data_IF_054781169542
#
_entry.id   IF_054781169542
#
_cell.length_a   1.000
_cell.length_b   1.000
_cell.length_c   1.000
_cell.angle_alpha   90.00
_cell.angle_beta   90.00
_cell.angle_gamma   90.00
#
_symmetry.space_group_name_H-M   'P 1'
#
loop_
_entity.id
_entity.type
_entity.pdbx_description
1 polymer ?
#
# COMPACT_ATOMS: atom_id res chain seq x y z
N UNK A 1 21.58 28.99 -8.41
CA UNK A 1 21.97 29.86 -7.25
C UNK A 1 20.29 30.67 -7.31
N UNK A 2 20.67 32.01 -8.55
CA UNK A 2 19.82 32.65 -8.58
C UNK A 2 18.29 31.78 -9.40
N UNK A 3 18.48 30.71 -9.89
CA UNK A 3 16.76 29.91 -10.08
C UNK A 3 16.23 29.54 -9.02
N UNK A 4 16.54 29.41 -8.13
CA UNK A 4 16.07 29.12 -6.30
C UNK A 4 15.76 29.89 -6.30
N UNK A 5 16.19 31.51 -6.18
CA UNK A 5 16.08 32.56 -5.43
C UNK A 5 14.47 33.35 -6.31
N UNK A 6 14.58 32.63 -7.82
CA UNK A 6 13.49 33.10 -8.64
C UNK A 6 12.15 32.06 -8.16
N UNK A 7 12.33 30.83 -8.04
CA UNK A 7 11.29 29.90 -7.72
C UNK A 7 10.68 30.74 -6.21
N UNK A 8 11.42 31.08 -5.29
CA UNK A 8 11.40 31.13 -3.97
C UNK A 8 11.54 30.66 -3.01
N UNK A 9 12.35 29.31 -3.59
CA UNK A 9 12.96 28.62 -2.12
C UNK A 9 14.00 29.07 -1.68
N UNK A 10 15.12 30.15 -2.22
CA UNK A 10 15.67 30.74 -1.39
C UNK A 10 15.66 32.53 -1.05
N UNK A 11 15.22 32.61 0.16
CA UNK A 11 15.01 34.04 0.28
C UNK A 11 16.85 34.73 0.58
N UNK A 12 16.78 35.90 -0.13
CA UNK A 12 18.40 37.14 -0.16
C UNK A 12 17.97 37.72 0.69
N UNK A 13 18.28 38.48 2.28
CA UNK A 13 18.15 39.47 2.77
C UNK A 13 19.41 40.10 3.64
N UNK A 14 19.39 40.92 3.61
CA UNK A 14 20.95 41.86 4.26
C UNK A 14 22.35 41.19 4.18
N UNK A 15 22.21 40.33 2.16
CA UNK A 15 23.75 39.77 2.25
C UNK A 15 23.95 38.52 2.29
N UNK A 16 22.69 37.58 2.78
CA UNK A 16 22.93 35.98 3.82
C UNK A 16 21.57 35.55 2.93
N UNK A 17 21.71 34.25 2.64
CA UNK A 17 20.59 33.67 2.16
C UNK A 17 19.63 32.57 3.33
N UNK A 18 18.30 32.75 3.23
CA UNK A 18 17.43 31.60 4.00
C UNK A 18 17.20 31.16 3.22
N UNK A 19 16.69 29.81 4.04
CA UNK A 19 15.72 28.60 3.23
C UNK A 19 14.31 28.85 3.04
N UNK A 20 13.73 28.93 2.03
CA UNK A 20 11.83 29.00 2.13
C UNK A 20 11.22 28.49 1.43
N UNK A 21 11.34 26.79 1.94
CA UNK A 21 10.75 25.90 1.69
C UNK A 21 9.36 26.08 2.14
N UNK A 22 8.13 25.90 1.17
CA UNK A 22 6.71 25.71 1.61
C UNK A 22 6.83 24.82 2.71
N UNK A 23 6.46 24.83 3.44
CA UNK A 23 6.56 23.82 4.82
C UNK A 23 5.15 23.42 4.92
N UNK A 24 4.72 22.20 5.10
CA UNK A 24 3.12 21.55 5.05
C UNK A 24 3.17 22.03 6.58
N UNK A 25 2.08 22.80 6.23
CA UNK A 25 0.95 23.44 7.38
C UNK A 25 -0.15 22.86 8.04
N UNK A 26 -0.63 21.78 7.02
CA UNK A 26 -1.80 21.19 7.56
C UNK A 26 -1.79 19.37 6.78
N UNK A 27 -2.33 18.80 7.23
CA UNK A 27 -2.64 17.18 6.52
C UNK A 27 -4.22 17.29 5.63
N UNK A 28 -4.98 18.04 5.89
CA UNK A 28 -6.46 18.26 5.11
C UNK A 28 -6.52 17.98 3.53
N UNK A 29 -5.89 17.96 3.30
CA UNK A 29 -5.21 18.05 1.37
C UNK A 29 -4.38 16.91 0.90
N UNK A 30 -3.96 16.60 2.16
CA UNK A 30 -2.29 15.30 1.55
C UNK A 30 -2.62 14.29 0.76
N UNK A 31 -2.13 14.08 -0.57
CA UNK A 31 -2.25 13.26 -1.28
C UNK A 31 -0.89 12.27 -0.67
N UNK A 32 -0.77 10.80 -0.71
CA UNK A 32 -0.02 9.64 -0.56
C UNK A 32 0.99 10.00 -1.88
N UNK A 33 2.32 9.58 -1.68
CA UNK A 33 3.45 10.35 -2.47
C UNK A 33 3.42 11.57 -3.10
N UNK A 34 2.10 12.48 -2.37
CA UNK A 34 2.79 14.04 -2.87
C UNK A 34 4.56 14.39 -2.03
N UNK A 35 4.74 15.06 -2.92
CA UNK A 35 6.36 15.68 -2.63
C UNK A 35 5.97 16.95 -1.68
N UNK A 36 6.73 16.68 -0.32
CA UNK A 36 6.75 18.13 0.59
C UNK A 36 7.76 18.01 1.44
N UNK A 37 7.16 19.39 2.19
CA UNK A 37 8.50 20.23 3.34
C UNK A 37 7.90 19.72 4.55
N UNK A 38 8.65 19.04 5.50
CA UNK A 38 7.97 19.06 6.48
C UNK A 38 9.62 19.20 7.72
N UNK A 39 9.32 19.37 8.42
CA UNK A 39 9.97 19.35 9.73
C UNK A 39 9.97 18.15 10.97
N UNK A 40 10.64 17.73 11.02
CA UNK A 40 10.44 16.57 11.98
C UNK A 40 10.09 16.88 13.28
N UNK A 41 10.70 18.41 14.09
CA UNK A 41 9.78 18.91 15.32
C UNK A 41 8.83 19.84 15.28
N UNK A 42 7.86 19.28 13.85
CA UNK A 42 6.43 20.35 13.87
C UNK A 42 5.47 19.04 14.47
N UNK A 43 4.68 19.56 15.02
CA UNK A 43 3.12 18.90 15.18
C UNK A 43 2.92 18.55 14.13
N UNK A 44 2.57 18.87 13.03
CA UNK A 44 2.35 18.76 11.62
C UNK A 44 3.06 16.92 10.91
N UNK A 45 3.99 17.04 11.52
CA UNK A 45 5.12 15.76 11.66
C UNK A 45 4.29 14.54 12.29
N UNK A 46 4.07 14.98 13.62
CA UNK A 46 3.73 13.77 14.12
C UNK A 46 2.03 13.26 13.91
N UNK A 47 1.56 14.18 13.29
CA UNK A 47 0.29 14.26 12.83
C UNK A 47 0.69 12.96 11.48
N UNK A 48 1.13 13.42 10.68
CA UNK A 48 1.44 12.46 9.40
C UNK A 48 2.28 11.01 9.50
N UNK A 49 2.93 10.77 11.08
CA UNK A 49 2.87 9.61 11.17
C UNK A 49 2.09 8.14 11.92
N UNK A 50 0.67 9.71 11.90
CA UNK A 50 -0.35 8.75 12.48
C UNK A 50 -1.30 8.49 11.65
N UNK A 51 -1.53 9.53 10.12
CA UNK A 51 -2.33 9.39 9.35
C UNK A 51 -2.20 7.97 8.57
N UNK A 52 -3.32 7.38 7.82
CA UNK A 52 -3.20 6.55 6.72
C UNK A 52 -3.83 6.86 5.94
N UNK A 53 -3.18 6.51 4.88
CA UNK A 53 -3.79 6.74 3.39
C UNK A 53 -5.10 5.04 2.77
N UNK A 54 -5.55 5.32 1.92
CA UNK A 54 -6.28 4.60 1.07
C UNK A 54 -5.22 4.31 -0.08
N UNK A 55 -5.21 2.82 -0.19
CA UNK A 55 -4.85 2.28 -1.71
C UNK A 55 -5.56 1.84 -2.37
N UNK A 56 -5.90 1.79 -3.78
CA UNK A 56 -6.95 0.58 -4.14
C UNK A 56 -5.71 -0.19 -5.52
N UNK A 57 -5.90 -1.38 -5.17
CA UNK A 57 -5.58 -2.02 -6.53
C UNK A 57 -6.27 -3.04 -7.38
N UNK A 58 -6.49 -2.23 -8.37
CA UNK A 58 -7.91 -2.33 -9.53
C UNK A 58 -7.37 -3.77 -10.37
N UNK A 59 -7.67 -4.78 -10.66
CA UNK A 59 -7.62 -5.61 -11.45
C UNK A 59 -7.99 -5.30 -13.10
N UNK A 60 -7.40 -4.90 -14.02
CA UNK A 60 -8.01 -5.09 -15.40
C UNK A 60 -8.81 -5.72 -15.70
N UNK A 61 -8.48 -7.48 -15.59
CA UNK A 61 -9.32 -8.62 -15.81
C UNK A 61 -10.60 -8.95 -15.63
N UNK A 62 -10.70 -8.51 -13.94
CA UNK A 62 -12.10 -9.36 -13.36
C UNK A 62 -12.75 -8.10 -12.40
N UNK A 63 -12.19 -6.94 -12.59
CA UNK A 63 -13.10 -5.84 -12.09
C UNK A 63 -12.75 -5.78 -10.51
N UNK A 64 -12.19 -6.48 -9.86
CA UNK A 64 -12.38 -6.56 -8.37
C UNK A 64 -10.88 -5.44 -7.89
N UNK A 65 -11.22 -4.67 -6.92
CA UNK A 65 -10.89 -3.66 -6.35
C UNK A 65 -10.12 -4.20 -4.86
N UNK A 66 -8.99 -4.16 -3.95
CA UNK A 66 -8.23 -4.64 -3.16
C UNK A 66 -8.20 -3.12 -2.76
N UNK A 67 -8.70 -2.73 -1.40
CA UNK A 67 -8.48 -1.52 -0.74
C UNK A 67 -7.71 -1.90 0.39
N UNK A 68 -6.65 -0.94 1.01
CA UNK A 68 -5.82 -1.48 1.92
C UNK A 68 -6.01 -0.24 2.20
N UNK A 69 -5.18 0.14 3.65
CA UNK A 69 -5.00 1.30 4.43
C UNK A 69 -2.92 1.03 4.36
N UNK A 70 -2.44 2.27 4.51
CA UNK A 70 -1.19 2.44 3.88
C UNK A 70 -0.49 3.55 5.32
N UNK A 71 0.81 3.75 5.45
CA UNK A 71 1.55 5.00 6.46
C UNK A 71 1.69 5.33 5.15
N UNK A 72 2.34 6.97 5.40
CA UNK A 72 3.03 7.42 4.01
C UNK A 72 4.68 6.26 3.51
N UNK A 73 5.42 6.16 4.87
CA UNK A 73 6.42 5.31 4.03
C UNK A 73 6.00 3.87 4.19
N UNK A 74 4.96 3.77 3.57
CA UNK A 74 4.81 2.05 3.11
C UNK A 74 5.22 1.03 3.89
N UNK A 75 5.14 1.35 5.19
CA UNK A 75 6.00 0.14 6.20
C UNK A 75 4.61 -1.00 6.46
N UNK A 76 3.73 -1.06 6.32
CA UNK A 76 2.14 -1.49 6.56
C UNK A 76 2.39 -2.91 5.51
N UNK A 77 2.47 -4.21 5.89
CA UNK A 77 2.17 -5.24 5.12
C UNK A 77 0.96 -5.09 4.67
N UNK A 78 0.99 -4.54 3.11
CA UNK A 78 0.03 -4.75 2.31
C UNK A 78 0.86 -4.88 0.94
N UNK A 79 -0.09 -6.00 0.23
CA UNK A 79 0.50 -5.83 -1.49
C UNK A 79 0.65 -4.83 -2.11
N UNK A 80 -0.07 -3.43 -2.19
CA UNK A 80 1.12 -2.31 -2.69
C UNK A 80 1.74 -1.65 -2.11
N UNK A 81 1.70 -1.68 -1.07
CA UNK A 81 3.35 -1.29 -0.43
C UNK A 81 4.24 -2.18 -0.49
N UNK A 82 4.21 -3.93 -0.85
CA UNK A 82 4.76 -4.48 -1.34
C UNK A 82 5.57 -4.03 -2.97
N UNK A 83 4.53 -3.88 -3.85
CA UNK A 83 4.72 -4.05 -5.29
C UNK A 83 5.04 -2.67 -5.70
N UNK A 84 4.84 -1.43 -4.77
CA UNK A 84 5.40 -0.26 -4.81
C UNK A 84 6.80 -0.52 -4.58
N UNK A 85 7.61 -0.96 -3.58
CA UNK A 85 8.70 -1.35 -2.74
C UNK A 85 9.77 -2.26 -3.84
N UNK A 86 9.16 -3.24 -3.69
CA UNK A 86 9.72 -3.87 -5.41
C UNK A 86 10.30 -3.16 -6.29
N UNK A 87 8.82 -2.81 -7.08
CA UNK A 87 8.83 -2.00 -8.43
C UNK A 87 10.10 -0.58 -8.24
N UNK A 88 10.37 0.30 -6.77
CA UNK A 88 11.23 0.98 -6.56
C UNK A 88 12.95 0.30 -6.19
N UNK A 89 12.85 -0.80 -6.13
CA UNK A 89 14.12 -1.38 -5.42
C UNK A 89 14.05 -0.49 -3.95
N UNK A 90 13.42 -0.51 -3.30
CA UNK A 90 13.23 0.25 -1.56
C UNK A 90 13.51 -1.26 -0.55
N UNK A 91 14.05 -1.15 0.22
CA UNK A 91 14.16 -2.21 0.98
C UNK A 91 12.88 -2.47 2.04
N UNK A 92 12.89 -3.91 2.12
CA UNK A 92 11.45 -4.52 2.17
C UNK A 92 11.43 -4.42 4.20
N UNK A 93 10.73 -4.10 4.95
CA UNK A 93 10.54 -4.82 6.18
C UNK A 93 10.58 -6.51 5.75
N UNK A 94 10.79 -6.61 7.22
CA UNK A 94 10.96 -8.63 7.66
C UNK A 94 9.69 -8.46 6.96
N UNK A 95 8.70 -8.60 7.57
CA UNK A 95 7.43 -9.52 6.82
C UNK A 95 7.16 -9.29 5.63
N UNK A 96 7.63 -7.75 4.83
CA UNK A 96 7.71 -7.82 2.97
C UNK A 96 8.51 -8.61 2.45
N UNK A 97 9.47 -9.36 3.55
CA UNK A 97 10.53 -10.13 2.81
C UNK A 97 9.60 -11.49 2.95
N UNK A 98 9.29 -12.08 4.04
CA UNK A 98 8.22 -12.92 3.64
C UNK A 98 7.25 -13.26 3.05
N UNK A 99 6.99 -12.43 2.30
CA UNK A 99 5.98 -11.76 1.15
C UNK A 99 6.62 -12.34 -0.47
N UNK A 100 8.03 -12.14 -0.18
CA UNK A 100 9.03 -12.12 -1.29
C UNK A 100 9.78 -13.15 -1.36
N UNK A 101 9.87 -13.89 -0.20
CA UNK A 101 10.18 -15.05 -0.38
C UNK A 101 9.34 -16.25 -1.08
N UNK A 102 7.87 -15.55 -0.86
CA UNK A 102 6.98 -16.92 -1.51
C UNK A 102 6.53 -16.14 -3.15
N UNK A 103 6.33 -14.75 -3.45
CA UNK A 103 5.91 -14.45 -4.46
C UNK A 103 7.34 -14.54 -5.75
N UNK A 104 8.36 -14.27 -4.97
CA UNK A 104 9.60 -13.65 -5.71
C UNK A 104 9.12 -11.90 -6.55
N UNK A 105 10.08 -12.26 -7.61
CA UNK A 105 10.37 -10.87 -8.75
C UNK A 105 8.61 -11.41 -9.42
N UNK A 106 7.38 -11.47 -9.14
CA UNK A 106 6.42 -12.09 -9.80
C UNK A 106 5.74 -10.37 -10.29
N UNK A 107 5.73 -10.27 -11.60
CA UNK A 107 4.75 -9.35 -12.30
C UNK A 107 3.58 -9.14 -11.41
N UNK A 108 3.42 -7.48 -10.56
CA UNK A 108 1.95 -7.28 -10.10
C UNK A 108 1.01 -7.50 -10.67
N UNK A 109 0.49 -7.48 -11.76
CA UNK A 109 -0.71 -7.58 -13.03
C UNK A 109 -0.88 -9.05 -12.43
N UNK A 110 0.23 -10.15 -13.20
CA UNK A 110 -0.25 -11.41 -13.02
C UNK A 110 -0.58 -11.58 -11.91
N UNK A 111 -0.03 -11.58 -10.25
CA UNK A 111 -0.24 -11.62 -9.29
C UNK A 111 -1.66 -11.78 -8.96
N UNK A 112 -1.90 -10.09 -9.14
CA UNK A 112 -2.94 -9.68 -8.58
C UNK A 112 -4.26 -10.20 -9.50
N UNK A 113 -4.04 -10.89 -10.71
CA UNK A 113 -5.13 -11.96 -11.43
C UNK A 113 -5.62 -12.92 -10.99
N UNK A 114 -3.94 -13.62 -10.37
CA UNK A 114 -4.86 -14.88 -9.96
C UNK A 114 -4.77 -14.79 -8.48
N UNK A 115 -4.45 -13.81 -7.89
CA UNK A 115 -5.11 -13.62 -6.24
C UNK A 115 -6.90 -13.19 -6.34
N UNK A 116 -6.81 -11.85 -7.07
CA UNK A 116 -8.30 -11.59 -6.95
C UNK A 116 -9.04 -12.87 -8.07
N UNK A 117 -8.69 -13.61 -8.61
CA UNK A 117 -9.91 -14.79 -9.07
C UNK A 117 -10.01 -15.91 -7.94
N UNK A 118 -8.94 -16.13 -7.57
CA UNK A 118 -9.14 -16.95 -6.55
C UNK A 118 -10.18 -16.29 -4.89
N UNK A 119 -10.09 -15.07 -5.13
CA UNK A 119 -10.96 -14.27 -3.71
C UNK A 119 -12.75 -14.10 -4.46
N UNK A 120 -12.88 -13.87 -5.70
CA UNK A 120 -13.72 -14.19 -6.58
C UNK A 120 -14.55 -15.21 -6.38
N UNK A 121 -14.13 -16.34 -6.27
CA UNK A 121 -14.77 -17.29 -5.82
C UNK A 121 -15.53 -17.19 -4.63
N UNK A 122 -15.53 -15.99 -3.93
CA UNK A 122 -16.15 -15.69 -2.84
C UNK A 122 -17.47 -15.58 -2.41
N UNK A 123 -17.38 -15.06 -3.82
CA UNK A 123 -18.84 -14.75 -4.35
C UNK A 123 -19.75 -15.95 -4.15
N UNK A 124 -19.61 -17.20 -4.68
CA UNK A 124 -20.55 -18.63 -4.62
C UNK A 124 -20.04 -19.35 -3.56
N UNK A 125 -19.58 -19.57 -2.86
CA UNK A 125 -18.99 -19.80 -1.47
C UNK A 125 -18.28 -19.39 -0.38
N UNK A 126 -18.71 -19.60 1.09
CA UNK A 126 -18.39 -18.93 2.06
C UNK A 126 -16.63 -19.63 2.20
N UNK A 127 -16.63 -20.88 2.07
CA UNK A 127 -15.41 -21.91 2.33
C UNK A 127 -14.70 -22.32 1.27
N UNK A 128 -13.34 -22.15 0.49
CA UNK A 128 -12.80 -22.74 -0.60
C UNK A 128 -11.37 -23.80 0.03
N UNK A 129 -11.60 -24.86 -0.67
CA UNK A 129 -9.85 -25.88 -0.55
C UNK A 129 -9.55 -26.05 -1.36
N UNK A 130 -8.29 -26.04 -1.01
CA UNK A 130 -7.19 -26.29 -2.22
C UNK A 130 -6.17 -27.78 -1.86
N UNK A 131 -6.41 -28.07 -3.12
CA UNK A 131 -5.72 -28.88 -2.90
C UNK A 131 -4.35 -29.15 -3.35
N UNK A 132 -3.61 -28.51 -3.75
CA UNK A 132 -2.30 -28.10 -3.91
C UNK A 132 -1.90 -27.10 -3.59
N UNK A 133 -0.92 -26.80 -3.15
CA UNK A 133 -0.30 -25.64 -2.91
C UNK A 133 0.08 -24.21 -4.39
N UNK A 134 -0.40 -23.24 -3.96
CA UNK A 134 -0.64 -22.08 -4.66
C UNK A 134 -0.03 -21.06 -3.92
N UNK A 135 1.18 -20.36 -4.61
CA UNK A 135 1.67 -19.08 -3.81
C UNK A 135 1.15 -17.94 -3.70
N UNK A 136 -0.09 -17.88 -4.78
CA UNK A 136 -0.80 -16.42 -4.68
C UNK A 136 -2.01 -16.70 -3.45
N UNK A 137 -2.53 -17.99 -3.29
CA UNK A 137 -3.13 -18.28 -2.16
C UNK A 137 -2.47 -18.23 -0.66
N UNK A 138 -1.21 -18.93 -0.83
CA UNK A 138 0.36 -18.63 0.52
C UNK A 138 0.18 -16.83 0.74
N UNK A 139 -0.25 -16.58 -0.45
CA UNK A 139 0.71 -14.82 0.11
C UNK A 139 -0.70 -14.23 0.60
N UNK A 140 -1.88 -14.79 0.07
CA UNK A 140 -2.77 -13.56 0.23
C UNK A 140 -3.39 -14.19 2.03
N UNK A 141 -2.95 -15.94 2.47
CA UNK A 141 -2.93 -15.84 3.77
C UNK A 141 -2.07 -15.18 4.82
N UNK A 142 -0.88 -14.89 4.29
CA UNK A 142 0.60 -14.06 4.47
C UNK A 142 -0.02 -12.44 5.03
N UNK A 143 -0.95 -11.75 4.27
CA UNK A 143 -1.44 -10.55 3.55
C UNK A 143 -2.45 -10.75 4.82
N UNK A 144 -2.88 -11.73 5.26
CA UNK A 144 -4.31 -11.58 5.69
C UNK A 144 -5.52 -11.51 5.41
N UNK A 145 -5.36 -11.60 3.79
CA UNK A 145 -7.00 -11.68 3.19
C UNK A 145 -7.99 -12.93 3.67
N UNK A 146 -6.99 -14.00 3.67
CA UNK A 146 -7.86 -15.43 4.27
C UNK A 146 -7.42 -15.91 4.94
N UNK A 147 -7.73 -16.59 6.17
CA UNK A 147 -7.80 -17.52 6.93
C UNK A 147 -8.16 -19.32 6.85
N UNK A 148 -7.13 -19.88 7.24
CA UNK A 148 -7.40 -21.21 7.23
C UNK A 148 -7.85 -22.14 8.52
N UNK A 149 -9.12 -22.03 8.11
CA UNK A 149 -10.14 -23.22 9.61
C UNK A 149 -9.73 -24.49 9.86
N UNK A 150 -10.14 -24.67 10.94
CA UNK A 150 -9.69 -26.43 11.46
C UNK A 150 -9.71 -27.37 10.69
N UNK A 151 -10.61 -27.14 9.11
CA UNK A 151 -10.80 -28.26 8.31
C UNK A 151 -10.09 -28.17 7.85
N UNK A 152 -9.16 -27.37 7.38
CA UNK A 152 -8.24 -27.01 6.28
C UNK A 152 -8.71 -26.15 5.05
N UNK A 153 -10.19 -25.74 5.08
CA UNK A 153 -10.69 -24.25 3.99
C UNK A 153 -10.33 -23.39 4.50
N UNK A 154 -10.25 -22.19 3.54
CA UNK A 154 -10.33 -21.02 3.39
C UNK A 154 -11.61 -19.93 3.67
N UNK A 155 -11.36 -19.62 4.26
CA UNK A 155 -12.72 -18.36 4.97
C UNK A 155 -11.66 -17.00 4.65
N UNK A 156 -12.87 -15.78 3.98
CA UNK A 156 -12.30 -14.65 4.02
C UNK A 156 -12.23 -13.87 5.46
N UNK A 157 -10.87 -13.33 5.68
CA UNK A 157 -10.80 -12.59 6.83
C UNK A 157 -10.64 -10.82 6.72
N UNK A 158 -11.34 -10.63 5.30
CA UNK A 158 -11.71 -9.36 4.91
C UNK A 158 -12.89 -8.98 4.74
N UNK A 159 -13.56 -7.72 4.97
CA UNK A 159 -14.67 -7.06 4.47
C UNK A 159 -15.09 -7.42 2.94
N UNK A 160 -15.85 -7.96 2.66
CA UNK A 160 -16.24 -8.33 0.53
C UNK A 160 -17.17 -7.29 0.58
N UNK A 161 -17.28 -6.41 0.14
CA UNK A 161 -18.39 -5.69 -0.62
C UNK A 161 -18.54 -6.82 -2.19
N UNK A 162 -19.79 -7.21 -2.31
CA UNK A 162 -20.03 -8.16 -3.81
C UNK A 162 -20.78 -7.05 -4.30
N UNK A 163 -21.10 -6.27 -4.64
CA UNK A 163 -22.04 -5.59 -5.47
C UNK A 163 -20.95 -4.55 -6.32
N UNK A 164 -19.86 -4.31 -6.05
CA UNK A 164 -18.56 -3.38 -6.19
C UNK A 164 -17.28 -4.44 -6.25
N UNK A 165 -17.42 -5.86 -5.84
CA UNK A 165 -16.49 -6.42 -5.46
C UNK A 165 -15.09 -5.77 -5.43
N UNK A 166 -15.70 -5.57 -4.39
CA UNK A 166 -13.94 -4.46 -3.69
C UNK A 166 -14.00 -5.38 -2.10
N UNK A 167 -12.63 -5.53 -1.89
CA UNK A 167 -12.56 -6.10 -0.60
C UNK A 167 -11.27 -4.99 0.32
N UNK A 168 -11.89 -5.23 0.97
CA UNK A 168 -11.37 -4.05 2.50
C UNK A 168 -10.49 -4.81 3.49
N UNK A 169 -8.93 -4.72 3.43
CA UNK A 169 -8.46 -4.74 4.37
C UNK A 169 -7.33 -3.50 5.39
N UNK A 170 -8.61 -3.66 6.34
CA UNK A 170 -8.39 -2.74 7.65
C UNK A 170 -7.03 -2.41 8.48
#
# INVERSE_FOLDING_TARGET
MEEYIKAGLILRKNKRYYLNFPMLESLDSLDLDQEIFVSEDSPVYQALLEQCFETELCNQTNAAILVEKTDFARNKMTLSNYFYKVKHQYPLTEKQQELYDILGDVNPEYALKYMTTFLLKFLKKDQLMQKRRDIFVDSLVVLGYIVQNEDGKYELAVDFDKERLTFYLV
#
